data_IF_693544779836
#
_entry.id   IF_693544779836
#
_cell.length_a   1.000
_cell.length_b   1.000
_cell.length_c   1.000
_cell.angle_alpha   90.00
_cell.angle_beta   90.00
_cell.angle_gamma   90.00
#
_symmetry.space_group_name_H-M   'P 1'
#
loop_
_entity.id
_entity.type
_entity.pdbx_description
1 polymer ?
#
# COMPACT_ATOMS: atom_id res chain seq x y z
N UNK A 1 33.94 -54.33 -1.01
CA UNK A 1 33.21 -53.44 -0.20
C UNK A 1 32.90 -52.29 0.04
N UNK A 2 34.06 -51.99 1.52
CA UNK A 2 34.50 -50.74 2.28
C UNK A 2 34.44 -49.54 1.30
N UNK A 3 35.56 -49.70 0.31
CA UNK A 3 35.58 -48.54 -0.78
C UNK A 3 34.44 -48.28 -1.44
N UNK A 4 33.04 -49.15 -1.73
CA UNK A 4 31.77 -48.49 -2.45
C UNK A 4 31.44 -48.19 -1.28
N UNK A 5 31.47 -48.17 -0.22
CA UNK A 5 30.44 -47.74 0.57
C UNK A 5 30.86 -46.29 1.01
N UNK A 6 32.41 -46.05 1.12
CA UNK A 6 32.92 -45.23 0.84
C UNK A 6 32.37 -43.91 -0.08
N UNK A 7 32.45 -44.41 -1.62
CA UNK A 7 31.97 -43.63 -3.06
C UNK A 7 30.35 -43.00 -2.78
N UNK A 8 29.73 -44.27 -2.21
CA UNK A 8 28.67 -43.80 -1.95
C UNK A 8 28.02 -42.74 -1.48
N UNK A 9 28.46 -42.79 0.18
CA UNK A 9 28.45 -41.38 1.23
C UNK A 9 28.88 -40.22 0.96
N UNK A 10 30.44 -40.41 0.20
CA UNK A 10 31.09 -38.88 -0.83
C UNK A 10 29.92 -38.64 -1.72
N UNK A 11 29.58 -39.27 -2.35
CA UNK A 11 28.06 -38.68 -3.55
C UNK A 11 27.16 -38.45 -2.66
N UNK A 12 26.57 -38.86 -1.90
CA UNK A 12 25.59 -38.05 -1.39
C UNK A 12 25.71 -37.23 -0.31
N UNK A 13 26.67 -36.59 0.02
CA UNK A 13 27.14 -35.67 0.93
C UNK A 13 27.65 -34.54 -0.25
N UNK A 14 27.55 -34.67 -1.76
CA UNK A 14 27.62 -33.67 -2.68
C UNK A 14 26.28 -33.67 -3.09
N UNK A 15 25.58 -34.11 -3.55
CA UNK A 15 24.33 -33.87 -3.67
C UNK A 15 23.20 -32.94 -2.14
N UNK A 16 23.60 -32.89 -1.52
CA UNK A 16 23.07 -32.29 -0.44
C UNK A 16 23.65 -30.37 -0.26
N UNK A 17 23.26 -30.20 -1.20
CA UNK A 17 23.33 -28.37 -1.81
C UNK A 17 21.69 -28.37 -1.49
N UNK A 18 21.45 -27.97 -0.55
CA UNK A 18 19.95 -27.26 -0.58
C UNK A 18 20.05 -25.71 -1.46
N UNK A 19 19.50 -25.97 -2.27
CA UNK A 19 19.38 -24.82 -3.46
C UNK A 19 17.97 -23.75 -2.28
N UNK A 20 18.40 -23.43 -1.30
CA UNK A 20 18.04 -21.83 -0.85
C UNK A 20 17.77 -20.58 -1.71
N UNK A 21 16.48 -20.36 -2.30
CA UNK A 21 16.47 -19.40 -3.75
C UNK A 21 17.28 -18.11 -2.72
N UNK A 22 18.26 -17.72 -3.35
CA UNK A 22 18.64 -16.41 -3.58
C UNK A 22 18.17 -15.25 -3.72
N UNK A 23 17.91 -14.24 -2.35
CA UNK A 23 17.01 -13.42 -2.08
C UNK A 23 17.47 -12.14 -2.42
N UNK A 24 16.24 -11.91 -4.17
CA UNK A 24 16.90 -10.29 -4.52
C UNK A 24 16.04 -9.37 -4.26
N UNK A 25 16.99 -8.15 -4.03
CA UNK A 25 16.52 -6.64 -3.06
C UNK A 25 15.65 -6.06 -4.66
N UNK A 26 14.66 -5.97 -4.73
CA UNK A 26 13.83 -5.40 -5.45
C UNK A 26 13.13 -3.79 -4.76
N UNK A 27 13.01 -2.84 -5.57
CA UNK A 27 12.40 -1.64 -5.30
C UNK A 27 11.25 -0.94 -6.18
N UNK A 28 10.28 -1.10 -5.65
CA UNK A 28 9.23 -0.56 -6.53
C UNK A 28 8.81 0.77 -5.97
N UNK A 29 8.54 2.11 -7.12
CA UNK A 29 8.58 3.33 -6.69
C UNK A 29 7.98 4.08 -7.81
N UNK A 30 6.96 4.70 -7.49
CA UNK A 30 5.50 5.12 -8.67
C UNK A 30 5.32 6.59 -7.56
N UNK A 31 4.37 7.60 -8.36
CA UNK A 31 3.57 8.45 -8.16
C UNK A 31 2.14 7.56 -7.42
N UNK A 32 1.72 7.97 -6.15
CA UNK A 32 0.72 7.55 -5.71
C UNK A 32 0.24 8.51 -4.64
N UNK A 33 -1.38 8.90 -4.41
CA UNK A 33 -2.24 9.83 -3.32
C UNK A 33 -1.04 11.14 -3.15
N UNK A 34 -0.97 12.14 -4.12
CA UNK A 34 -0.57 13.18 -4.12
C UNK A 34 1.00 13.45 -3.65
N UNK A 35 1.32 12.40 -3.47
CA UNK A 35 3.11 12.45 -3.53
C UNK A 35 3.57 11.37 -4.14
N UNK A 36 4.49 10.33 -3.66
CA UNK A 36 5.77 9.44 -4.51
C UNK A 36 5.56 8.48 -3.33
N UNK A 37 5.26 6.64 -3.88
CA UNK A 37 5.46 5.66 -2.90
C UNK A 37 6.95 5.04 -3.14
N UNK A 38 7.73 4.24 -2.53
CA UNK A 38 8.90 3.88 -2.27
C UNK A 38 8.65 2.25 -1.80
N UNK A 39 8.77 1.09 -2.14
CA UNK A 39 8.24 -0.25 -1.12
C UNK A 39 9.52 -1.19 -1.59
N UNK A 40 10.59 -1.47 -0.85
CA UNK A 40 12.04 -2.32 -1.07
C UNK A 40 11.61 -3.94 -0.11
N UNK A 41 11.45 -4.54 -1.11
CA UNK A 41 11.36 -6.14 -0.64
C UNK A 41 12.57 -6.92 -0.80
N UNK A 42 12.74 -8.35 -0.44
CA UNK A 42 13.48 -9.55 -0.55
C UNK A 42 12.81 -10.32 -0.78
N UNK A 43 13.06 -11.21 -2.45
CA UNK A 43 12.17 -11.92 -3.06
C UNK A 43 12.91 -12.49 -3.56
N UNK A 44 12.87 -14.61 -3.83
CA UNK A 44 13.19 -15.18 -4.88
C UNK A 44 13.49 -14.95 -6.44
N UNK A 45 13.92 -14.90 -6.89
CA UNK A 45 14.55 -14.67 -8.21
C UNK A 45 13.98 -13.34 -8.45
N UNK A 46 13.66 -11.89 -8.18
CA UNK A 46 13.42 -10.85 -8.38
C UNK A 46 11.81 -10.65 -8.80
N UNK A 47 10.96 -10.95 -8.45
CA UNK A 47 10.07 -11.49 -8.87
C UNK A 47 8.89 -9.47 -8.64
N UNK A 48 8.68 -8.66 -9.45
CA UNK A 48 8.66 -7.33 -9.25
C UNK A 48 6.38 -7.51 -9.15
N UNK A 49 6.22 -7.01 -8.28
CA UNK A 49 5.60 -6.93 -7.75
C UNK A 49 4.48 -5.49 -7.35
N UNK A 50 4.64 -4.42 -8.84
CA UNK A 50 4.34 -3.59 -9.03
C UNK A 50 2.91 -3.15 -9.14
N UNK A 51 2.10 -4.36 -9.89
CA UNK A 51 0.88 -4.35 -10.74
C UNK A 51 0.20 -4.88 -9.49
N UNK A 52 0.55 -5.73 -8.37
CA UNK A 52 -0.33 -5.56 -7.13
C UNK A 52 -0.04 -4.54 -6.42
N UNK A 53 0.99 -4.21 -6.38
CA UNK A 53 1.28 -2.80 -5.09
C UNK A 53 -0.05 -1.18 -5.81
N UNK A 54 0.22 -1.34 -7.11
CA UNK A 54 -0.19 0.21 -7.75
C UNK A 54 -2.28 -0.81 -7.97
N UNK A 55 -2.36 -2.35 -8.01
CA UNK A 55 -4.18 -2.29 -7.61
C UNK A 55 -4.65 -1.62 -6.18
N UNK A 56 -3.74 -1.82 -5.15
CA UNK A 56 -3.84 -1.84 -4.08
C UNK A 56 -4.04 -0.03 -3.51
N UNK A 57 -3.25 0.11 -3.76
CA UNK A 57 -2.95 2.27 -3.94
C UNK A 57 -4.15 2.64 -4.64
N UNK A 58 -4.40 2.33 -6.02
CA UNK A 58 -5.56 2.48 -6.80
C UNK A 58 -7.38 2.22 -6.31
N UNK A 59 -6.93 1.07 -5.22
CA UNK A 59 -8.55 1.14 -4.30
C UNK A 59 -8.63 1.98 -3.45
N UNK A 60 -7.22 2.18 -2.99
CA UNK A 60 -7.40 3.10 -1.76
C UNK A 60 -7.69 4.32 -2.59
N UNK A 61 -7.85 5.37 -3.34
CA UNK A 61 -7.81 6.33 -4.38
C UNK A 61 -9.40 6.39 -4.28
N UNK A 62 -10.08 5.23 -4.82
CA UNK A 62 -11.48 4.81 -5.16
C UNK A 62 -12.08 4.89 -3.78
N UNK A 63 -11.84 4.57 -2.28
CA UNK A 63 -12.30 4.88 -1.56
C UNK A 63 -12.35 6.49 -0.76
N UNK A 64 -10.76 7.01 -0.76
CA UNK A 64 -10.32 8.22 -0.04
C UNK A 64 -9.47 9.16 -0.01
N UNK A 65 -9.50 9.18 -1.63
CA UNK A 65 -8.86 10.01 -2.56
C UNK A 65 -10.33 11.79 -2.91
N UNK A 66 -9.81 12.99 -2.27
CA UNK A 66 -10.57 13.97 -2.41
C UNK A 66 -10.64 14.08 -3.74
N UNK A 67 -9.58 14.01 -4.71
CA UNK A 67 -9.83 14.42 -6.39
C UNK A 67 -10.26 13.28 -7.10
N UNK A 68 -10.43 12.27 -6.83
CA UNK A 68 -11.16 11.30 -7.92
C UNK A 68 -12.96 11.73 -7.17
N UNK A 69 -13.49 12.07 -8.45
CA UNK A 69 -14.35 12.51 -8.34
C UNK A 69 -16.14 11.54 -7.85
N UNK A 70 -16.08 10.14 -7.96
CA UNK A 70 -16.38 9.13 -7.54
C UNK A 70 -15.69 8.64 -6.40
N UNK A 71 -14.98 9.00 -5.71
CA UNK A 71 -14.49 8.18 -4.23
C UNK A 71 -15.98 8.00 -3.52
N UNK A 72 -15.36 7.49 -2.73
CA UNK A 72 -16.49 7.13 -1.67
C UNK A 72 -16.40 8.26 -0.66
N UNK A 73 -15.10 9.25 -0.38
CA UNK A 73 -15.25 10.56 0.64
C UNK A 73 -15.95 11.72 -0.11
N UNK A 74 -15.76 11.56 -2.01
CA UNK A 74 -15.89 12.77 -2.34
C UNK A 74 -17.44 12.74 -2.79
N UNK A 75 -18.12 11.26 -2.90
CA UNK A 75 -19.57 11.22 -2.83
C UNK A 75 -20.15 11.30 -1.30
N UNK A 76 -19.28 11.28 -0.52
CA UNK A 76 -19.79 11.41 1.28
C UNK A 76 -20.18 12.83 1.47
N UNK A 77 -18.70 13.81 0.79
CA UNK A 77 -18.79 14.98 0.79
C UNK A 77 -19.52 15.63 0.32
N UNK A 78 -20.16 15.34 -1.24
CA UNK A 78 -21.31 16.11 -1.60
C UNK A 78 -22.98 15.35 -1.02
N UNK A 79 -22.52 14.78 0.41
CA UNK A 79 -23.84 14.32 0.83
C UNK A 79 -24.78 12.95 0.31
N UNK A 80 -24.28 12.61 -0.54
CA UNK A 80 -24.53 11.39 -1.66
C UNK A 80 -25.24 10.14 -0.35
N UNK A 81 -26.08 9.86 -0.70
CA UNK A 81 -25.87 8.20 0.42
C UNK A 81 -25.05 7.45 -0.14
N UNK A 82 -24.06 6.88 0.66
CA UNK A 82 -23.03 5.92 0.07
C UNK A 82 -22.33 5.10 1.08
N UNK A 83 -22.63 3.82 0.63
CA UNK A 83 -22.11 2.99 1.09
C UNK A 83 -20.74 2.62 1.20
N UNK A 84 -20.33 3.07 2.14
CA UNK A 84 -18.75 3.00 2.41
C UNK A 84 -17.89 1.59 2.68
N UNK A 85 -16.99 1.28 2.02
CA UNK A 85 -15.79 0.17 2.21
C UNK A 85 -15.58 -0.12 4.02
N UNK A 86 -15.27 -1.35 4.14
CA UNK A 86 -14.83 -1.64 5.65
C UNK A 86 -13.51 -0.76 5.72
N UNK A 87 -12.72 -0.42 5.20
CA UNK A 87 -11.73 0.05 5.28
C UNK A 87 -11.84 1.82 5.45
N UNK A 88 -12.57 2.50 4.52
CA UNK A 88 -12.82 3.87 4.82
C UNK A 88 -13.71 4.06 6.25
N UNK A 89 -14.62 3.07 6.52
CA UNK A 89 -15.28 2.98 7.81
C UNK A 89 -14.51 2.89 8.77
N UNK A 90 -13.58 2.21 8.62
CA UNK A 90 -12.69 1.87 9.80
C UNK A 90 -11.81 3.14 10.45
N UNK A 91 -11.18 3.78 8.81
CA UNK A 91 -9.99 5.37 9.11
C UNK A 91 -11.37 6.15 9.66
N UNK A 92 -12.78 6.78 9.38
CA UNK A 92 -13.48 7.78 9.84
C UNK A 92 -13.42 7.39 11.48
N UNK A 93 -13.72 5.84 11.86
CA UNK A 93 -14.04 5.46 13.56
C UNK A 93 -12.93 5.84 14.10
N UNK A 94 -11.77 5.47 13.43
CA UNK A 94 -10.33 5.74 14.08
C UNK A 94 -10.09 7.88 14.13
N UNK A 95 -10.28 8.26 12.88
CA UNK A 95 -10.34 9.50 13.00
C UNK A 95 -11.24 10.35 13.73
N UNK A 96 -12.48 9.83 14.48
CA UNK A 96 -13.52 10.05 15.42
C UNK A 96 -12.32 10.11 16.46
N UNK A 97 -12.17 9.17 16.92
CA UNK A 97 -11.54 8.28 18.30
C UNK A 97 -10.38 9.61 18.28
N UNK A 98 -9.37 9.74 17.29
CA UNK A 98 -8.11 10.75 17.66
C UNK A 98 -8.69 12.27 17.62
N UNK A 99 -9.74 12.99 17.38
CA UNK A 99 -10.25 14.11 17.25
C UNK A 99 -11.00 14.11 19.04
N UNK A 100 -11.44 13.26 19.53
CA UNK A 100 -11.86 13.30 21.04
C UNK A 100 -10.26 13.24 21.81
N UNK A 101 -9.52 12.38 20.92
CA UNK A 101 -7.88 11.80 21.91
C UNK A 101 -7.53 12.97 21.72
N UNK A 102 -7.33 14.10 21.07
CA UNK A 102 -6.57 15.82 20.86
C UNK A 102 -7.60 16.92 20.99
N UNK A 103 -8.30 16.13 21.90
CA UNK A 103 -9.27 17.77 21.96
C UNK A 103 -10.12 18.66 20.93
N UNK A 104 -9.72 17.87 19.76
CA UNK A 104 -10.14 18.87 18.41
C UNK A 104 -9.02 19.40 17.92
N UNK A 105 -7.68 18.68 18.23
CA UNK A 105 -6.43 19.41 17.58
C UNK A 105 -6.44 18.47 15.94
N UNK A 106 -6.47 17.56 16.39
CA UNK A 106 -7.01 16.16 14.61
C UNK A 106 -8.23 16.52 14.65
N UNK A 107 -8.98 16.95 13.63
CA UNK A 107 -9.98 17.19 12.73
C UNK A 107 -9.99 17.01 11.36
N UNK A 108 -10.98 16.08 10.75
CA UNK A 108 -10.77 15.52 9.15
C UNK A 108 -12.44 16.13 8.75
N UNK A 109 -12.67 17.35 9.45
CA UNK A 109 -13.72 17.97 9.25
C UNK A 109 -13.31 19.31 8.41
N UNK A 110 -12.25 19.87 9.16
CA UNK A 110 -11.69 21.50 8.67
C UNK A 110 -11.52 21.45 7.29
N UNK A 111 -12.04 20.81 5.79
CA UNK A 111 -12.00 21.00 4.76
C UNK A 111 -12.51 22.73 4.51
N UNK A 112 -13.84 23.19 5.21
CA UNK A 112 -14.48 24.66 4.78
C UNK A 112 -13.20 25.44 5.37
N UNK A 113 -12.22 25.07 6.15
CA UNK A 113 -11.39 26.22 6.31
C UNK A 113 -10.43 25.96 5.63
N UNK A 114 -9.79 25.08 5.18
CA UNK A 114 -8.62 24.55 4.01
C UNK A 114 -9.19 25.54 3.03
N UNK A 115 -9.75 25.47 2.39
CA UNK A 115 -10.81 26.25 1.08
C UNK A 115 -10.69 27.94 1.56
N UNK A 116 -11.10 28.57 2.66
CA UNK A 116 -11.60 29.17 2.93
C UNK A 116 -9.73 30.13 3.23
N UNK A 117 -8.67 29.34 3.18
CA UNK A 117 -7.11 29.77 3.29
C UNK A 117 -6.53 29.31 1.90
N UNK A 118 -7.34 29.48 1.12
CA UNK A 118 -7.00 28.74 -0.48
C UNK A 118 -5.97 27.55 -0.55
N UNK A 119 -6.13 26.75 0.22
CA UNK A 119 -5.11 25.30 -0.27
C UNK A 119 -5.58 24.57 -0.67
N UNK A 120 -7.05 24.37 -1.51
CA UNK A 120 -7.60 23.97 -2.22
C UNK A 120 -7.54 22.96 -3.54
N UNK A 121 -6.40 23.74 -4.12
CA UNK A 121 -6.31 24.00 -5.67
C UNK A 121 -5.46 22.73 -6.13
N UNK A 122 -5.84 21.47 -6.31
CA UNK A 122 -5.09 20.47 -6.55
C UNK A 122 -5.58 19.65 -7.98
N UNK A 123 -4.78 19.39 -9.35
CA UNK A 123 -5.72 19.00 -9.88
C UNK A 123 -5.44 17.30 -10.14
N UNK A 124 -6.37 16.05 -10.00
CA UNK A 124 -5.52 14.75 -10.01
C UNK A 124 -5.13 14.42 -11.59
N UNK A 125 -3.99 13.87 -11.44
CA UNK A 125 -3.28 13.26 -12.87
C UNK A 125 -3.55 11.76 -11.94
N UNK A 126 -4.44 10.79 -13.39
CA UNK A 126 -3.76 9.60 -13.43
C UNK A 126 -2.53 9.11 -14.54
N UNK A 127 -1.71 10.11 -15.06
CA UNK A 127 -0.94 9.43 -15.76
C UNK A 127 0.51 9.85 -15.38
N UNK A 128 0.64 9.34 -13.94
CA UNK A 128 2.23 9.37 -13.49
C UNK A 128 2.29 8.02 -13.27
#
# INVERSE_FOLDING_TARGET
MRYILSILIATGILTSCSSTPELVQVTNQGPAQGSTYSISYQVPQGVDYREGIDSILKAMDQQMSLWVSDSEISRLNRGDSVRISTAFARVITLSKLYTELTSGQFDITIAPVIKAWGFSGGDYNDNV
#
